data_IF_864043271411
#
_entry.id   IF_864043271411
#
_cell.length_a   1.000
_cell.length_b   1.000
_cell.length_c   1.000
_cell.angle_alpha   90.00
_cell.angle_beta   90.00
_cell.angle_gamma   90.00
#
_symmetry.space_group_name_H-M   'P 1'
#
loop_
_entity.id
_entity.type
_entity.pdbx_description
1 polymer ?
#
# COMPACT_ATOMS: atom_id res chain seq x y z
N UNK A 1 -18.03 -13.38 -23.30
CA UNK A 1 -17.18 -12.95 -22.09
C UNK A 1 -15.70 -13.61 -22.37
N UNK A 2 -14.39 -13.24 -22.34
CA UNK A 2 -12.89 -13.37 -22.57
C UNK A 2 -12.47 -13.23 -21.20
N UNK A 3 -10.99 -13.47 -20.82
CA UNK A 3 -10.24 -12.75 -19.75
C UNK A 3 -9.67 -11.58 -20.34
N UNK A 4 -9.55 -10.57 -19.46
CA UNK A 4 -8.84 -9.01 -19.16
C UNK A 4 -7.84 -9.27 -20.48
N UNK A 5 -7.56 -8.31 -21.24
CA UNK A 5 -6.41 -8.24 -21.89
C UNK A 5 -6.35 -9.46 -22.85
N UNK A 6 -7.67 -9.84 -23.23
CA UNK A 6 -7.55 -10.84 -24.51
C UNK A 6 -7.25 -10.01 -25.89
N UNK A 7 -8.06 -8.98 -26.04
CA UNK A 7 -7.83 -7.86 -27.10
C UNK A 7 -6.23 -7.70 -28.06
N UNK A 8 -5.25 -8.15 -27.01
CA UNK A 8 -4.27 -7.73 -27.38
C UNK A 8 -3.29 -8.36 -26.52
N UNK A 9 -1.70 -8.42 -27.26
CA UNK A 9 -0.38 -9.56 -26.31
C UNK A 9 -0.38 -8.13 -25.16
N UNK A 10 -0.04 -8.82 -24.23
CA UNK A 10 0.56 -8.01 -22.87
C UNK A 10 1.98 -7.20 -23.03
N UNK A 11 1.90 -5.73 -22.77
CA UNK A 11 3.31 -5.47 -22.66
C UNK A 11 4.19 -5.58 -21.58
N UNK A 12 5.65 -5.66 -21.96
CA UNK A 12 6.47 -6.38 -20.97
C UNK A 12 6.61 -5.56 -19.96
N UNK A 13 7.08 -6.41 -18.86
CA UNK A 13 7.34 -6.20 -17.71
C UNK A 13 9.14 -6.35 -17.89
N UNK A 14 9.73 -5.63 -17.17
CA UNK A 14 11.25 -5.87 -17.24
C UNK A 14 11.50 -7.18 -16.12
N UNK A 15 12.35 -8.05 -16.13
CA UNK A 15 12.87 -9.24 -15.09
C UNK A 15 14.49 -8.79 -14.78
N UNK A 16 14.85 -9.30 -13.89
CA UNK A 16 15.65 -9.43 -13.22
C UNK A 16 16.52 -10.17 -12.21
N UNK A 17 18.02 -10.55 -12.61
CA UNK A 17 18.59 -11.48 -11.58
C UNK A 17 18.95 -10.99 -10.27
N UNK A 18 18.99 -9.92 -10.48
CA UNK A 18 19.65 -9.28 -9.15
C UNK A 18 19.24 -8.26 -8.68
N UNK A 19 19.33 -7.77 -7.42
CA UNK A 19 18.98 -6.87 -6.00
C UNK A 19 19.45 -5.65 -6.81
N UNK A 20 18.63 -4.69 -6.99
CA UNK A 20 19.67 -2.77 -7.20
C UNK A 20 20.13 -2.02 -5.59
N UNK A 21 20.97 -1.64 -5.66
CA UNK A 21 21.06 -1.03 -4.60
C UNK A 21 19.59 -0.02 -4.48
N UNK A 22 19.86 0.60 -3.07
CA UNK A 22 18.55 1.64 -2.80
C UNK A 22 18.19 2.61 -3.80
N UNK A 23 19.54 3.16 -3.99
CA UNK A 23 19.60 4.98 -5.15
C UNK A 23 19.23 4.18 -6.63
N UNK A 24 19.80 3.39 -6.81
CA UNK A 24 19.50 2.22 -8.23
C UNK A 24 17.94 1.84 -8.06
N UNK A 25 17.70 1.59 -7.42
CA UNK A 25 16.20 1.18 -7.46
C UNK A 25 15.10 2.27 -7.13
N UNK A 26 15.69 3.10 -6.69
CA UNK A 26 14.26 4.83 -6.33
C UNK A 26 14.31 5.04 -7.94
N UNK A 27 15.55 5.71 -8.61
CA UNK A 27 16.07 6.26 -9.40
C UNK A 27 14.94 5.80 -11.04
N UNK A 28 15.71 4.15 -10.67
CA UNK A 28 15.02 3.25 -12.14
C UNK A 28 13.50 2.66 -12.49
N UNK A 29 13.19 2.70 -11.07
CA UNK A 29 11.84 1.97 -10.59
C UNK A 29 10.86 2.69 -10.18
N UNK A 30 11.11 3.73 -8.92
CA UNK A 30 9.87 3.80 -7.77
C UNK A 30 9.71 5.19 -8.29
N UNK A 31 10.68 6.26 -8.20
CA UNK A 31 10.60 7.65 -9.07
C UNK A 31 9.88 7.78 -10.29
N UNK A 32 9.81 6.84 -11.32
CA UNK A 32 9.56 6.77 -12.94
C UNK A 32 8.00 6.38 -12.24
N UNK A 33 7.63 4.63 -11.77
CA UNK A 33 7.06 4.31 -11.39
C UNK A 33 6.55 3.28 -12.39
N UNK A 34 7.33 2.25 -12.19
CA UNK A 34 7.50 1.58 -13.63
C UNK A 34 8.21 -0.09 -12.59
N UNK A 35 7.10 -1.24 -12.95
CA UNK A 35 7.17 -2.44 -12.31
C UNK A 35 8.10 -3.23 -12.75
N UNK A 36 8.78 -3.87 -11.96
CA UNK A 36 10.08 -4.91 -12.85
C UNK A 36 9.73 -6.40 -11.48
N UNK A 37 10.19 -7.43 -11.94
CA UNK A 37 10.43 -8.59 -11.14
C UNK A 37 11.53 -9.17 -11.03
N UNK A 38 11.89 -8.94 -9.75
CA UNK A 38 13.59 -9.16 -9.04
C UNK A 38 13.30 -11.31 -9.15
N UNK A 39 14.08 -11.65 -9.70
CA UNK A 39 14.04 -13.32 -9.81
C UNK A 39 14.95 -14.17 -8.93
N UNK A 40 14.17 -14.99 -7.79
CA UNK A 40 14.40 -15.75 -6.86
C UNK A 40 15.42 -15.11 -5.61
N UNK A 41 14.71 -13.89 -5.74
CA UNK A 41 15.72 -13.15 -4.56
C UNK A 41 14.78 -13.98 -2.84
N UNK A 42 14.18 -13.98 -2.98
CA UNK A 42 13.04 -14.33 -1.81
C UNK A 42 14.19 -15.71 -0.92
N UNK A 43 14.70 -16.68 -2.28
CA UNK A 43 15.16 -17.88 -2.24
C UNK A 43 16.90 -17.90 -1.32
N UNK A 44 16.94 -16.35 -0.91
CA UNK A 44 17.93 -15.99 -0.84
C UNK A 44 17.93 -15.83 0.92
N UNK A 45 16.47 -15.96 1.56
CA UNK A 45 16.16 -15.73 2.77
C UNK A 45 16.42 -16.42 3.45
N UNK A 46 16.88 -16.79 4.75
CA UNK A 46 17.57 -18.09 5.50
C UNK A 46 16.48 -18.91 6.01
N UNK A 47 15.15 -18.24 5.61
CA UNK A 47 14.28 -19.50 6.47
C UNK A 47 13.05 -19.65 5.12
N UNK A 48 13.94 -19.56 4.23
CA UNK A 48 13.04 -19.49 3.06
C UNK A 48 12.02 -21.24 2.56
N UNK A 49 12.77 -22.10 2.84
CA UNK A 49 12.57 -23.31 3.04
C UNK A 49 11.78 -23.70 4.10
N UNK A 50 11.96 -22.73 5.04
CA UNK A 50 11.03 -23.24 6.42
C UNK A 50 9.81 -22.93 6.48
N UNK A 51 9.56 -21.67 5.85
CA UNK A 51 8.17 -21.10 5.61
C UNK A 51 7.37 -21.69 5.18
N UNK A 52 7.69 -22.85 3.96
CA UNK A 52 6.67 -23.29 3.45
C UNK A 52 6.02 -24.83 3.94
N UNK A 53 7.03 -24.74 5.27
CA UNK A 53 6.37 -25.94 5.94
C UNK A 53 5.66 -25.84 7.60
N UNK A 54 3.89 -26.39 7.04
CA UNK A 54 3.20 -26.39 8.07
C UNK A 54 3.36 -26.44 9.06
N UNK A 55 3.93 -27.70 9.17
CA UNK A 55 4.65 -28.14 10.72
C UNK A 55 5.48 -26.90 11.31
N UNK A 56 6.48 -26.04 10.58
CA UNK A 56 7.38 -25.01 11.12
C UNK A 56 6.47 -23.59 11.44
N UNK A 57 5.50 -23.74 10.85
CA UNK A 57 4.81 -22.28 11.41
C UNK A 57 3.51 -22.62 12.33
N UNK A 58 2.86 -23.96 12.76
CA UNK A 58 2.84 -24.41 13.88
C UNK A 58 3.64 -24.47 15.31
N UNK A 59 4.44 -24.69 14.91
CA UNK A 59 5.68 -24.85 16.09
C UNK A 59 6.38 -23.58 16.89
N UNK A 60 6.31 -22.61 15.57
CA UNK A 60 6.71 -21.11 15.60
C UNK A 60 5.75 -20.60 16.30
N UNK A 61 4.59 -20.04 15.60
CA UNK A 61 3.58 -19.17 15.93
C UNK A 61 2.21 -19.97 15.57
N UNK A 62 2.20 -21.16 16.29
CA UNK A 62 0.58 -22.06 16.02
C UNK A 62 -0.13 -21.38 17.04
N UNK A 63 0.31 -20.73 18.31
CA UNK A 63 -0.73 -20.01 19.15
C UNK A 63 -1.14 -18.66 18.81
N UNK A 64 -0.93 -17.96 17.84
CA UNK A 64 -0.86 -16.36 17.26
C UNK A 64 -2.52 -16.24 16.69
N UNK A 65 -2.92 -15.31 16.83
CA UNK A 65 -4.61 -14.98 16.08
C UNK A 65 -3.89 -14.88 14.81
N UNK A 66 -4.28 -15.08 13.62
CA UNK A 66 -4.49 -14.91 12.56
C UNK A 66 -5.52 -14.32 12.15
N UNK A 67 -5.63 -12.98 11.23
CA UNK A 67 -6.97 -12.63 10.52
C UNK A 67 -7.25 -13.65 9.07
N UNK A 68 -8.14 -14.04 9.09
CA UNK A 68 -8.59 -14.77 8.28
C UNK A 68 -9.74 -14.55 7.40
N UNK A 69 -9.74 -14.23 5.85
CA UNK A 69 -10.55 -14.17 4.84
C UNK A 69 -11.69 -15.43 4.78
N UNK A 70 -12.94 -15.74 4.50
CA UNK A 70 -13.49 -16.50 4.09
C UNK A 70 -14.23 -16.36 3.17
N UNK A 71 -13.93 -16.07 1.86
CA UNK A 71 -14.09 -16.25 0.90
C UNK A 71 -12.84 -16.19 -0.29
N UNK A 72 -12.64 -17.59 -0.75
CA UNK A 72 -10.67 -17.42 -1.72
C UNK A 72 -10.75 -16.23 -2.96
N UNK A 73 -11.86 -16.07 -3.45
CA UNK A 73 -12.01 -14.76 -3.56
C UNK A 73 -12.27 -13.45 -3.35
N UNK A 74 -11.54 -12.34 -2.85
CA UNK A 74 -11.88 -11.68 -2.44
C UNK A 74 -13.38 -11.09 -3.02
N UNK A 75 -13.85 -10.54 -1.31
CA UNK A 75 -15.40 -9.99 -1.17
C UNK A 75 -15.48 -9.38 -0.08
N UNK A 76 -15.24 -7.49 -0.83
CA UNK A 76 -15.03 -6.90 0.28
C UNK A 76 -16.20 -6.46 1.02
N UNK A 77 -17.65 -7.40 1.24
CA UNK A 77 -18.51 -7.32 1.82
C UNK A 77 -18.57 -8.55 2.79
N UNK A 78 -17.22 -9.49 2.89
CA UNK A 78 -17.61 -10.31 3.58
C UNK A 78 -16.61 -10.34 4.94
N UNK A 79 -16.94 -10.09 6.53
CA UNK A 79 -16.13 -9.72 7.62
C UNK A 79 -14.92 -10.89 7.40
N UNK A 80 -14.14 -10.48 7.88
CA UNK A 80 -12.44 -11.91 7.87
C UNK A 80 -13.03 -11.97 9.25
N UNK A 81 -12.42 -13.56 9.95
CA UNK A 81 -12.59 -13.62 11.15
C UNK A 81 -11.08 -13.79 11.95
N UNK A 82 -10.82 -13.57 13.47
CA UNK A 82 -9.40 -14.13 13.60
C UNK A 82 -9.72 -15.77 14.14
N UNK A 83 -8.92 -16.56 14.06
CA UNK A 83 -8.35 -17.78 15.09
C UNK A 83 -6.86 -18.29 14.78
N UNK A 84 -6.73 -19.04 15.89
CA UNK A 84 -5.39 -19.38 16.10
C UNK A 84 -4.35 -20.01 14.65
N UNK A 85 -3.54 -20.20 14.47
CA UNK A 85 -2.82 -20.44 13.52
C UNK A 85 -3.00 -21.86 13.18
N UNK A 86 -2.93 -22.66 14.57
CA UNK A 86 -2.80 -24.13 14.27
C UNK A 86 -3.82 -24.77 13.71
N UNK A 87 -5.32 -24.01 13.91
CA UNK A 87 -6.70 -23.63 13.90
C UNK A 87 -6.67 -23.69 12.39
N UNK A 88 -6.33 -22.55 11.91
CA UNK A 88 -6.72 -22.43 10.31
C UNK A 88 -5.84 -23.01 9.70
N UNK A 89 -4.29 -23.64 9.75
CA UNK A 89 -3.49 -25.10 9.53
C UNK A 89 -3.96 -26.13 9.48
N UNK A 90 -5.10 -26.41 10.12
CA UNK A 90 -6.21 -27.92 10.07
C UNK A 90 -7.14 -27.81 9.08
N UNK A 91 -7.54 -26.42 8.84
CA UNK A 91 -9.15 -26.44 7.95
C UNK A 91 -8.82 -26.18 6.80
N UNK A 92 -7.73 -24.90 6.45
CA UNK A 92 -7.36 -24.31 5.02
C UNK A 92 -7.25 -24.83 4.18
N UNK A 93 -6.72 -26.47 3.64
CA UNK A 93 -7.05 -27.28 2.50
C UNK A 93 -8.44 -27.41 2.06
N UNK A 94 -9.23 -27.82 2.60
CA UNK A 94 -10.67 -28.11 2.81
C UNK A 94 -11.85 -26.97 2.99
N UNK A 95 -11.45 -25.95 3.45
CA UNK A 95 -12.34 -24.76 3.72
C UNK A 95 -11.59 -23.39 2.53
N UNK A 96 -12.89 -22.58 2.11
CA UNK A 96 -12.61 -21.36 1.09
C UNK A 96 -11.99 -20.39 2.10
N UNK A 97 -10.67 -20.44 2.71
CA UNK A 97 -10.12 -19.64 3.55
C UNK A 97 -9.21 -19.36 3.53
N UNK A 98 -8.17 -17.96 3.20
CA UNK A 98 -6.65 -17.61 3.70
C UNK A 98 -6.55 -16.65 4.72
N UNK A 99 -5.28 -16.66 4.48
CA UNK A 99 -4.76 -15.39 6.01
C UNK A 99 -4.15 -14.20 5.35
N UNK A 100 -4.70 -13.04 5.64
CA UNK A 100 -4.17 -11.58 5.58
C UNK A 100 -3.77 -11.23 6.73
N UNK A 101 -2.75 -11.34 6.95
CA UNK A 101 -1.96 -10.74 8.49
C UNK A 101 -0.99 -9.92 8.50
N UNK A 102 -1.17 -8.94 9.03
CA UNK A 102 -0.56 -7.77 8.64
C UNK A 102 0.34 -8.15 10.21
N UNK A 103 1.73 -7.97 9.94
CA UNK A 103 2.94 -7.87 10.49
C UNK A 103 3.71 -6.89 11.00
N UNK A 104 3.57 -6.81 13.02
CA UNK A 104 4.22 -5.62 13.38
C UNK A 104 5.05 -5.71 13.98
N UNK A 105 6.48 -5.59 13.94
CA UNK A 105 7.93 -5.57 14.29
C UNK A 105 7.71 -5.02 15.70
N UNK A 106 7.69 -5.44 17.04
CA UNK A 106 8.59 -7.28 16.62
C UNK A 106 7.76 -8.07 17.20
N UNK A 107 6.81 -8.60 16.56
CA UNK A 107 6.11 -9.26 17.04
C UNK A 107 5.78 -10.39 16.34
N UNK A 108 5.45 -11.33 16.20
CA UNK A 108 5.29 -12.94 15.32
C UNK A 108 5.40 -12.83 14.00
N UNK A 109 6.37 -13.52 13.27
CA UNK A 109 6.22 -13.56 11.98
C UNK A 109 7.43 -12.79 11.60
N UNK A 110 7.63 -12.06 12.61
CA UNK A 110 8.90 -10.45 12.23
C UNK A 110 10.18 -10.87 12.13
N UNK A 111 10.37 -12.11 12.57
CA UNK A 111 11.88 -12.68 12.34
C UNK A 111 12.05 -13.35 11.33
N UNK A 112 10.87 -13.80 10.27
CA UNK A 112 10.84 -14.84 9.24
C UNK A 112 10.56 -13.98 8.19
N UNK A 113 10.27 -12.53 7.96
CA UNK A 113 9.86 -11.90 7.40
C UNK A 113 11.56 -11.13 6.79
N UNK A 114 11.77 -10.51 5.81
CA UNK A 114 12.76 -10.32 5.93
C UNK A 114 12.65 -8.36 4.82
N UNK A 115 13.47 -7.70 5.06
CA UNK A 115 13.73 -6.13 4.00
C UNK A 115 14.42 -6.48 3.12
N UNK A 116 14.57 -6.65 1.94
CA UNK A 116 15.44 -6.56 1.02
C UNK A 116 16.35 -5.37 0.38
N UNK A 117 17.63 -5.78 0.16
CA UNK A 117 18.82 -4.51 -0.12
C UNK A 117 18.46 -3.49 -0.58
N UNK A 118 17.25 -3.44 -1.95
CA UNK A 118 16.64 -2.70 -2.09
C UNK A 118 15.63 -1.23 -1.48
N UNK A 119 15.64 -1.92 -0.35
CA UNK A 119 14.63 -0.60 0.83
C UNK A 119 15.77 -0.62 1.78
N UNK A 120 16.78 -1.23 2.10
CA UNK A 120 17.92 -1.50 3.32
C UNK A 120 18.92 0.50 3.43
N UNK A 121 18.06 1.27 3.32
CA UNK A 121 18.38 2.53 3.37
C UNK A 121 17.33 3.69 3.89
N UNK A 122 17.70 4.37 4.95
CA UNK A 122 16.51 5.37 5.54
C UNK A 122 15.82 6.31 4.59
N UNK A 123 15.97 6.71 3.66
CA UNK A 123 14.64 6.83 3.00
C UNK A 123 13.88 5.97 2.62
N UNK A 124 13.93 4.73 2.49
CA UNK A 124 13.00 4.12 2.55
C UNK A 124 12.53 3.29 4.14
N UNK A 125 13.20 2.89 4.31
CA UNK A 125 13.01 2.32 6.07
C UNK A 125 12.15 3.57 6.93
N UNK A 126 12.00 4.92 6.89
CA UNK A 126 11.29 5.82 7.43
C UNK A 126 10.00 6.19 6.86
N UNK A 127 10.05 4.78 5.79
CA UNK A 127 8.78 5.42 5.02
C UNK A 127 7.77 3.85 4.83
N UNK A 128 8.91 2.86 5.45
CA UNK A 128 7.44 1.89 5.64
C UNK A 128 6.64 1.70 6.40
N UNK A 129 5.54 1.34 5.86
CA UNK A 129 4.20 1.39 5.87
C UNK A 129 3.29 -0.61 6.66
N UNK A 130 3.72 -0.91 5.99
CA UNK A 130 2.75 -2.20 6.40
C UNK A 130 3.64 -3.40 6.10
N UNK A 131 3.79 -4.85 6.42
CA UNK A 131 4.10 -5.70 6.00
C UNK A 131 2.92 -6.52 5.99
N UNK A 132 2.37 -7.26 4.36
CA UNK A 132 1.11 -8.75 4.96
C UNK A 132 1.48 -10.01 4.76
N UNK A 133 1.36 -10.69 5.38
CA UNK A 133 1.59 -12.34 5.26
C UNK A 133 -0.21 -12.53 4.26
N UNK A 134 0.07 -13.63 3.18
CA UNK A 134 -0.52 -14.06 2.54
C UNK A 134 -0.57 -15.50 2.70
N UNK A 135 -1.60 -16.58 3.32
CA UNK A 135 -0.93 -17.83 3.08
C UNK A 135 -2.62 -18.29 2.39
N UNK A 136 -2.90 -19.19 1.38
CA UNK A 136 -3.84 -19.94 1.24
C UNK A 136 -3.30 -21.54 0.45
N UNK A 137 -4.36 -22.40 0.51
CA UNK A 137 -4.24 -23.48 0.03
C UNK A 137 -4.59 -23.51 -1.55
N UNK A 138 -4.01 -22.18 -2.51
CA UNK A 138 -4.33 -21.63 -3.36
C UNK A 138 -5.76 -21.62 -3.75
N UNK A 139 -5.63 -20.69 -5.06
CA UNK A 139 -6.64 -20.77 -6.05
C UNK A 139 -7.63 -18.82 -5.79
N UNK A 140 -6.78 -18.37 -4.65
CA UNK A 140 -7.11 -17.12 -4.71
C UNK A 140 -7.24 -15.62 -5.39
N UNK A 141 -8.03 -15.13 -5.56
CA UNK A 141 -8.50 -14.12 -6.61
C UNK A 141 -8.40 -12.86 -5.93
N UNK A 142 -7.89 -11.95 -6.56
CA UNK A 142 -8.64 -9.89 -6.15
C UNK A 142 -9.18 -10.11 -6.90
N UNK A 143 -10.14 -8.77 -6.28
CA UNK A 143 -10.93 -7.99 -7.05
C UNK A 143 -9.64 -6.82 -8.04
N UNK A 144 -10.28 -6.46 -9.51
CA UNK A 144 -8.91 -5.30 -10.04
C UNK A 144 -9.23 -4.26 -8.90
N UNK A 145 -7.86 -3.94 -8.35
CA UNK A 145 -8.24 -2.53 -7.73
C UNK A 145 -6.69 -2.33 -7.92
N UNK A 146 -6.39 -1.10 -6.89
CA UNK A 146 -5.23 -0.10 -6.76
C UNK A 146 -4.70 0.25 -5.34
N UNK A 147 -3.32 -0.40 -4.96
CA UNK A 147 -3.25 0.54 -4.08
C UNK A 147 -2.61 1.85 -3.62
N UNK A 148 -2.69 2.63 -2.83
CA UNK A 148 -2.42 3.63 -2.61
C UNK A 148 -0.67 4.02 -2.20
N UNK A 149 0.27 2.89 -1.77
CA UNK A 149 1.19 2.49 -1.42
C UNK A 149 2.13 1.89 -2.76
N UNK A 150 3.61 2.12 -2.23
CA UNK A 150 4.66 1.24 -3.10
C UNK A 150 4.31 0.11 -2.32
N UNK A 151 4.60 -1.31 -3.33
CA UNK A 151 4.67 -2.42 -2.99
C UNK A 151 5.61 -3.50 -3.61
N UNK A 152 6.03 -4.17 -2.55
CA UNK A 152 7.15 -5.13 -3.00
C UNK A 152 6.74 -6.73 -2.42
N UNK A 153 6.00 -7.29 -3.47
CA UNK A 153 5.26 -8.63 -3.15
C UNK A 153 6.40 -9.56 -3.50
N UNK A 154 6.66 -10.73 -2.26
CA UNK A 154 7.77 -11.55 -2.60
C UNK A 154 7.11 -12.72 -2.14
N UNK A 155 6.68 -13.82 -3.63
CA UNK A 155 6.34 -14.97 -3.00
C UNK A 155 7.48 -16.33 -2.38
N UNK A 156 7.00 -16.71 -1.43
CA UNK A 156 7.73 -17.91 -0.50
C UNK A 156 7.38 -19.13 -1.27
N UNK A 157 5.99 -19.93 -1.73
CA UNK A 157 5.60 -20.37 -1.63
C UNK A 157 4.36 -20.62 -2.85
N UNK A 158 4.48 -21.69 -4.04
CA UNK A 158 3.61 -21.74 -5.57
C UNK A 158 3.80 -20.31 -6.20
N UNK A 159 2.70 -20.21 -6.74
CA UNK A 159 2.59 -18.91 -7.66
C UNK A 159 1.49 -17.84 -7.97
N UNK A 160 2.01 -16.92 -8.86
CA UNK A 160 1.13 -15.47 -8.63
C UNK A 160 1.15 -15.33 -10.30
N UNK A 161 -0.16 -14.92 -11.11
CA UNK A 161 -0.20 -13.99 -11.77
C UNK A 161 -0.72 -12.75 -11.36
N UNK A 162 0.06 -11.66 -11.87
CA UNK A 162 -0.46 -10.27 -11.73
C UNK A 162 -1.01 -9.71 -13.41
N UNK A 163 -2.11 -9.70 -13.50
CA UNK A 163 -2.40 -8.69 -14.17
C UNK A 163 -2.32 -7.14 -13.61
N UNK A 164 -1.57 -6.45 -14.91
CA UNK A 164 -1.33 -5.15 -13.87
C UNK A 164 -2.03 -4.53 -15.39
N UNK A 165 -2.37 -2.90 -14.97
CA UNK A 165 -2.97 -1.77 -15.69
C UNK A 165 -1.96 -0.31 -15.05
N UNK A 166 -1.68 0.26 -16.12
CA UNK A 166 -0.63 1.55 -15.75
C UNK A 166 -1.64 2.91 -14.91
N UNK A 167 -1.33 3.45 -14.39
CA UNK A 167 -2.66 4.04 -13.33
C UNK A 167 -2.67 5.16 -14.53
N UNK A 168 -1.41 5.39 -15.47
CA UNK A 168 -1.92 6.57 -16.40
C UNK A 168 -3.22 6.52 -17.59
N UNK A 169 -3.71 5.22 -16.80
CA UNK A 169 -5.27 4.86 -17.65
C UNK A 169 -6.53 4.62 -16.98
N UNK A 170 -5.98 5.34 -15.44
CA UNK A 170 -6.98 5.54 -14.60
C UNK A 170 -8.62 5.58 -14.64
N UNK A 171 -8.64 6.65 -16.00
CA UNK A 171 -9.39 7.05 -16.26
C UNK A 171 -10.61 6.14 -17.29
N UNK A 172 -9.99 5.18 -17.33
CA UNK A 172 -10.30 3.67 -18.12
C UNK A 172 -10.68 2.53 -17.84
N UNK A 173 -10.05 2.58 -16.52
CA UNK A 173 -10.55 1.62 -15.60
C UNK A 173 -11.91 1.95 -14.79
N UNK A 174 -12.53 0.91 -15.00
CA UNK A 174 -14.32 0.87 -14.66
C UNK A 174 -14.18 0.52 -12.83
N UNK A 175 -13.83 1.75 -12.04
CA UNK A 175 -13.79 1.38 -10.69
C UNK A 175 -15.46 1.97 -10.26
N UNK A 176 -16.65 0.80 -10.49
CA UNK A 176 -17.75 0.90 -10.25
C UNK A 176 -18.31 0.87 -8.72
N UNK A 177 -17.12 0.68 -7.56
CA UNK A 177 -16.98 1.05 -6.42
C UNK A 177 -15.89 1.97 -5.85
N UNK A 178 -16.27 3.46 -6.48
CA UNK A 178 -15.55 4.15 -6.13
C UNK A 178 -15.03 4.62 -4.30
N UNK A 179 -16.26 4.54 -4.14
CA UNK A 179 -15.76 4.71 -2.45
C UNK A 179 -14.69 3.54 -1.89
N UNK A 180 -15.49 2.11 -2.17
CA UNK A 180 -14.39 1.19 -1.39
C UNK A 180 -13.24 0.61 -2.92
N UNK A 181 -12.61 1.68 -3.56
CA UNK A 181 -11.42 1.21 -4.71
C UNK A 181 -11.46 0.38 -5.32
N UNK A 182 -12.52 -0.06 -5.81
CA UNK A 182 -12.66 -1.75 -6.59
C UNK A 182 -13.58 -1.31 -7.73
N UNK A 183 -13.22 -2.64 -9.09
CA UNK A 183 -13.90 -2.58 -10.19
C UNK A 183 -14.74 -4.13 -9.62
N UNK A 184 -16.09 -4.09 -9.57
CA UNK A 184 -16.78 -5.24 -9.79
C UNK A 184 -16.33 -6.20 -11.13
N UNK A 185 -15.48 -6.01 -11.91
CA UNK A 185 -15.13 -7.00 -13.25
C UNK A 185 -14.62 -7.96 -13.02
N UNK A 186 -15.34 -9.19 -13.32
CA UNK A 186 -14.93 -10.37 -13.33
C UNK A 186 -14.02 -10.47 -14.65
N UNK A 187 -12.53 -10.38 -14.59
CA UNK A 187 -11.35 -10.36 -15.20
C UNK A 187 -11.22 -11.97 -15.47
N UNK A 188 -11.97 -12.89 -15.60
CA UNK A 188 -11.95 -14.11 -16.14
C UNK A 188 -12.77 -14.26 -17.34
N UNK A 189 -13.43 -13.51 -16.92
CA UNK A 189 -14.72 -13.43 -18.01
C UNK A 189 -15.14 -12.23 -18.17
N UNK A 190 -14.66 -11.05 -18.98
CA UNK A 190 -15.08 -9.61 -18.54
C UNK A 190 -15.92 -9.54 -19.71
N UNK A 191 -17.59 -9.04 -19.60
CA UNK A 191 -18.38 -8.43 -20.46
C UNK A 191 -17.85 -7.12 -21.16
N UNK A 192 -17.62 -7.18 -22.58
CA UNK A 192 -17.03 -5.91 -23.16
C UNK A 192 -17.86 -4.87 -23.18
N UNK A 193 -19.56 -5.35 -23.33
CA UNK A 193 -20.50 -4.44 -23.51
C UNK A 193 -20.60 -3.42 -22.22
N UNK A 194 -20.80 -4.33 -21.12
CA UNK A 194 -20.50 -3.49 -19.68
C UNK A 194 -19.26 -2.65 -19.31
N UNK A 195 -18.22 -3.35 -20.17
CA UNK A 195 -16.50 -2.74 -19.61
C UNK A 195 -16.51 -2.39 -21.01
N UNK A 196 -16.53 -1.41 -21.96
CA UNK A 196 -16.18 -1.46 -23.41
C UNK A 196 -14.59 -0.43 -23.22
N UNK A 197 -14.31 -0.44 -22.37
CA UNK A 197 -13.04 0.65 -22.38
C UNK A 197 -11.95 -0.12 -21.60
N UNK A 198 -11.96 -1.09 -21.09
CA UNK A 198 -10.94 -2.54 -21.11
C UNK A 198 -10.25 -2.89 -22.33
N UNK A 199 -11.00 -2.99 -23.32
CA UNK A 199 -10.58 -3.70 -24.89
C UNK A 199 -9.89 -2.73 -25.66
N UNK A 200 -9.49 -1.34 -24.98
CA UNK A 200 -8.45 -0.32 -25.72
C UNK A 200 -7.30 -0.40 -24.24
N UNK A 201 -7.49 -0.92 -23.73
CA UNK A 201 -6.23 -0.51 -22.68
C UNK A 201 -5.07 -1.52 -22.93
N UNK A 202 -3.82 -0.76 -22.85
CA UNK A 202 -2.30 -1.64 -22.78
C UNK A 202 -2.74 -2.08 -21.38
N UNK A 203 -1.91 -3.24 -21.30
CA UNK A 203 -1.99 -4.16 -20.49
C UNK A 203 -0.64 -5.22 -19.98
N UNK A 204 -0.34 -5.47 -18.80
CA UNK A 204 0.98 -5.83 -18.69
C UNK A 204 0.45 -7.08 -17.34
N UNK A 205 1.41 -8.17 -17.62
CA UNK A 205 1.45 -9.81 -16.86
C UNK A 205 3.03 -9.61 -15.80
N UNK A 206 2.48 -9.98 -14.65
CA UNK A 206 3.79 -10.52 -14.35
C UNK A 206 3.62 -12.10 -13.67
N UNK A 207 4.43 -12.80 -14.38
CA UNK A 207 3.98 -14.63 -13.77
C UNK A 207 5.19 -14.61 -12.61
N UNK A 208 4.80 -14.63 -11.32
CA UNK A 208 5.61 -14.92 -10.44
C UNK A 208 5.66 -16.53 -9.84
N UNK A 209 6.95 -16.84 -9.82
CA UNK A 209 7.18 -18.20 -8.83
C UNK A 209 7.87 -17.97 -7.13
N UNK A 210 8.00 -19.03 -6.51
CA UNK A 210 8.48 -19.24 -5.53
C UNK A 210 9.87 -18.66 -5.46
N UNK A 211 10.25 -17.37 -4.98
CA UNK A 211 11.84 -16.94 -4.70
C UNK A 211 11.36 -15.28 -5.39
N UNK A 212 10.54 -15.16 -6.41
CA UNK A 212 10.31 -14.02 -7.03
C UNK A 212 9.99 -12.68 -6.05
N UNK A 213 10.54 -11.75 -6.35
CA UNK A 213 9.89 -10.37 -5.63
C UNK A 213 9.25 -9.63 -6.54
N UNK A 214 7.86 -9.29 -6.82
CA UNK A 214 7.44 -7.96 -7.68
C UNK A 214 7.26 -6.42 -6.88
N UNK A 215 8.06 -5.45 -7.74
CA UNK A 215 7.96 -4.22 -7.78
C UNK A 215 6.33 -3.58 -8.20
N UNK A 216 5.43 -3.57 -7.50
CA UNK A 216 4.10 -2.93 -7.65
C UNK A 216 4.06 -1.12 -7.66
N UNK A 217 4.11 -0.24 -8.63
CA UNK A 217 4.04 0.75 -7.96
C UNK A 217 2.92 1.16 -7.89
N UNK A 218 2.91 2.36 -6.64
CA UNK A 218 1.86 2.83 -5.88
C UNK A 218 1.02 3.36 -7.40
N UNK A 219 -0.64 3.02 -6.91
CA UNK A 219 -1.99 3.51 -7.96
C UNK A 219 -1.69 2.63 -9.02
N UNK A 220 -0.86 1.53 -9.43
CA UNK A 220 -0.93 1.03 -10.35
C UNK A 220 -2.34 -0.05 -10.34
N UNK A 221 -3.45 -0.44 -10.70
CA UNK A 221 -4.59 -1.17 -11.11
C UNK A 221 -3.66 -2.43 -11.68
N UNK A 222 -4.32 -3.67 -10.39
CA UNK A 222 -3.94 -4.95 -10.39
C UNK A 222 -4.97 -5.82 -10.02
N UNK A 223 -4.71 -7.15 -10.34
CA UNK A 223 -5.55 -8.56 -10.08
C UNK A 223 -4.80 -9.11 -9.88
N UNK A 224 -4.56 -10.38 -9.00
CA UNK A 224 -3.65 -11.09 -8.25
C UNK A 224 -4.43 -12.75 -8.29
N UNK A 225 -4.20 -13.43 -9.26
CA UNK A 225 -4.54 -14.76 -9.20
C UNK A 225 -3.59 -15.47 -9.08
N UNK A 226 -3.40 -16.34 -7.51
CA UNK A 226 -3.00 -17.36 -6.71
C UNK A 226 -3.14 -18.74 -7.62
N UNK A 227 -1.88 -20.03 -8.38
CA UNK A 227 -2.00 -20.91 -8.53
C UNK A 227 -3.02 -22.02 -7.93
N UNK A 228 -3.42 -23.11 -7.82
CA UNK A 228 -4.71 -23.96 -7.48
C UNK A 228 -3.77 -24.46 -6.04
N UNK A 229 -2.30 -24.28 -5.48
CA UNK A 229 -1.50 -25.08 -5.04
C UNK A 229 -1.35 -24.04 -3.64
N UNK A 230 -0.64 -24.63 -2.81
CA UNK A 230 -0.51 -23.54 -1.43
C UNK A 230 0.56 -22.81 -1.93
N UNK A 231 -0.37 -21.47 -1.73
CA UNK A 231 0.49 -20.02 -2.23
C UNK A 231 0.94 -19.38 -0.14
N UNK A 232 2.23 -18.61 -0.45
CA UNK A 232 2.99 -17.74 0.88
C UNK A 232 3.24 -17.08 -0.04
N UNK A 233 3.11 -15.72 0.18
CA UNK A 233 3.82 -14.73 0.19
C UNK A 233 3.83 -12.98 0.83
N UNK A 234 4.47 -12.47 0.67
CA UNK A 234 4.86 -11.31 1.85
C UNK A 234 4.81 -9.78 0.68
N UNK A 235 3.83 -9.22 1.51
CA UNK A 235 3.92 -7.89 1.06
C UNK A 235 4.77 -6.74 1.60
N UNK A 236 5.64 -5.80 1.42
CA UNK A 236 6.18 -4.59 2.30
C UNK A 236 5.48 -3.99 1.37
N UNK A 237 4.77 -2.77 2.08
CA UNK A 237 4.44 -1.83 2.02
C UNK A 237 5.21 -0.47 2.54
N UNK A 238 5.69 0.65 1.52
CA UNK A 238 5.65 1.52 1.89
C UNK A 238 5.22 3.30 1.05
N UNK A 239 5.27 4.47 2.06
CA UNK A 239 4.99 5.47 1.33
C UNK A 239 5.58 5.99 0.56
N UNK A 240 5.30 6.94 -0.75
CA UNK A 240 5.79 7.15 -1.63
C UNK A 240 6.39 8.19 -1.41
N UNK A 241 7.21 8.33 -2.53
CA UNK A 241 8.03 9.75 -1.92
C UNK A 241 8.97 10.51 -3.01
N UNK A 242 8.43 12.40 -3.44
CA UNK A 242 8.97 12.88 -4.86
C UNK A 242 10.70 12.60 -4.69
N UNK A 243 11.31 12.73 -3.17
CA UNK A 243 12.70 12.68 -2.95
C UNK A 243 12.96 11.40 -2.23
N UNK A 244 14.50 11.14 -2.47
CA UNK A 244 14.87 10.27 -1.78
C UNK A 244 15.63 10.95 -0.82
N UNK A 245 15.21 11.22 0.80
CA UNK A 245 15.75 11.72 1.93
C UNK A 245 16.69 10.15 2.08
N UNK A 246 17.41 11.46 2.98
CA UNK A 246 19.04 10.30 3.21
C UNK A 246 20.15 9.78 2.51
N UNK A 247 19.73 10.75 0.88
CA UNK A 247 20.39 10.54 -0.16
C UNK A 247 22.19 9.95 0.22
N UNK A 248 22.72 11.04 0.25
CA UNK A 248 24.29 11.19 0.25
C UNK A 248 24.62 10.10 1.46
N UNK A 249 23.79 9.96 2.44
CA UNK A 249 24.09 8.63 3.52
C UNK A 249 24.24 7.43 3.08
N UNK A 250 23.22 7.14 2.24
CA UNK A 250 23.14 5.68 1.46
C UNK A 250 24.20 6.14 0.86
N UNK A 251 24.42 6.07 -0.39
CA UNK A 251 25.25 6.84 -1.33
C UNK A 251 26.87 6.26 -0.48
N UNK A 252 27.08 6.69 0.91
CA UNK A 252 28.50 6.43 1.39
C UNK A 252 28.28 4.68 1.94
N UNK A 253 27.15 4.22 1.92
CA UNK A 253 26.94 2.93 3.01
C UNK A 253 27.12 1.91 1.92
N UNK A 254 26.56 2.19 0.84
CA UNK A 254 26.02 1.30 -0.55
C UNK A 254 27.15 0.03 -0.15
N UNK A 255 28.31 -0.02 -0.13
CA UNK A 255 29.19 -0.88 -0.54
C UNK A 255 29.24 -1.96 1.20
N UNK A 256 28.64 -1.23 2.17
CA UNK A 256 27.58 -1.97 3.10
C UNK A 256 26.51 -2.73 3.57
N UNK A 257 25.73 -2.35 2.49
CA UNK A 257 24.47 -2.70 2.75
C UNK A 257 24.44 -4.14 2.48
N UNK A 258 23.90 -5.14 3.41
CA UNK A 258 23.22 -6.13 3.12
C UNK A 258 22.41 -6.74 2.06
N UNK A 259 22.11 -8.04 1.70
CA UNK A 259 21.16 -8.17 0.66
C UNK A 259 19.55 -8.56 1.03
N UNK A 260 20.11 -8.57 2.62
CA UNK A 260 18.79 -8.36 3.33
C UNK A 260 18.62 -8.33 5.21
N UNK A 261 17.91 -7.65 5.20
CA UNK A 261 17.88 -7.81 6.51
C UNK A 261 16.61 -8.13 7.37
N UNK A 262 16.37 -8.31 8.74
CA UNK A 262 15.13 -9.18 9.41
C UNK A 262 14.43 -7.93 9.60
N UNK A 263 13.13 -8.10 9.38
CA UNK A 263 12.19 -7.10 9.95
C UNK A 263 11.86 -6.75 10.96
N UNK A 264 12.36 -7.64 12.21
CA UNK A 264 12.14 -7.32 13.25
C UNK A 264 12.88 -6.31 13.85
N UNK A 265 14.38 -5.76 13.20
CA UNK A 265 15.16 -4.72 13.59
C UNK A 265 14.32 -3.54 13.15
N UNK A 266 13.57 -3.42 12.40
CA UNK A 266 12.77 -1.93 11.83
C UNK A 266 11.52 -1.55 12.44
N UNK A 267 11.23 -0.66 12.72
CA UNK A 267 9.93 -0.04 12.65
C UNK A 267 8.90 0.32 11.91
N UNK A 268 7.82 0.34 11.74
CA UNK A 268 7.12 0.38 10.75
C UNK A 268 6.03 1.68 11.07
N UNK A 269 5.90 2.64 10.31
CA UNK A 269 5.16 3.77 10.45
C UNK A 269 3.89 3.67 9.68
N UNK A 270 3.51 2.91 10.39
CA UNK A 270 1.65 2.40 10.38
C UNK A 270 0.67 3.70 10.60
N UNK A 271 0.46 4.12 9.36
CA UNK A 271 -0.82 5.08 9.42
C UNK A 271 -0.06 6.24 8.86
N UNK A 272 -1.35 6.85 7.45
CA UNK A 272 -0.58 7.94 6.96
C UNK A 272 -1.10 8.81 7.94
N UNK A 273 -0.48 9.99 8.35
CA UNK A 273 -0.82 10.97 9.42
C UNK A 273 -1.95 11.61 8.59
N UNK A 274 -3.24 12.30 9.50
CA UNK A 274 -4.12 12.75 8.59
C UNK A 274 -3.55 14.21 8.09
N UNK A 275 -2.25 14.95 8.20
CA UNK A 275 -1.62 16.02 8.38
C UNK A 275 -0.43 15.32 7.49
N UNK A 276 0.23 14.46 6.68
CA UNK A 276 0.22 13.47 5.41
C UNK A 276 -0.75 13.60 4.25
N UNK A 277 -1.63 13.38 4.33
CA UNK A 277 -2.56 13.65 3.55
C UNK A 277 -3.00 15.39 3.16
N UNK A 278 -3.31 15.70 4.07
CA UNK A 278 -3.77 17.22 4.06
C UNK A 278 -2.55 17.75 3.98
N UNK A 279 -1.60 17.53 4.11
CA UNK A 279 -0.28 18.50 3.36
C UNK A 279 -0.05 17.89 2.27
N UNK A 280 0.11 16.56 1.61
CA UNK A 280 0.21 16.24 0.34
C UNK A 280 -0.70 16.67 -1.02
N UNK A 281 -2.07 16.39 -0.80
CA UNK A 281 -3.10 17.28 -1.50
C UNK A 281 -3.21 18.40 -1.34
N UNK A 282 -2.92 19.60 -0.15
CA UNK A 282 -2.96 21.08 -0.38
C UNK A 282 -1.73 21.58 -0.96
N UNK A 283 -0.49 20.78 -1.16
CA UNK A 283 0.50 21.36 -1.61
C UNK A 283 0.88 21.21 -3.11
N UNK A 284 0.01 19.52 -3.90
CA UNK A 284 0.23 18.79 -4.85
C UNK A 284 0.53 19.99 -6.26
N UNK A 285 -0.09 21.13 -6.30
CA UNK A 285 0.06 21.41 -7.74
C UNK A 285 1.55 22.78 -7.61
N UNK A 286 1.62 23.49 -7.09
CA UNK A 286 2.36 24.73 -6.73
C UNK A 286 3.33 24.73 -5.53
N UNK A 287 3.05 24.08 -4.45
CA UNK A 287 3.78 23.81 -3.35
C UNK A 287 3.52 25.06 -2.40
N UNK A 288 2.70 25.82 -2.47
CA UNK A 288 1.74 26.28 -1.69
C UNK A 288 0.10 25.97 -1.65
N UNK A 289 -0.40 26.33 -0.57
CA UNK A 289 -1.81 26.20 -0.07
C UNK A 289 -2.41 27.48 0.55
N UNK A 290 -3.85 28.15 -0.33
CA UNK A 290 -4.99 28.54 0.69
C UNK A 290 -5.42 28.26 1.99
N UNK A 291 -5.89 28.79 2.64
CA UNK A 291 -6.29 28.75 4.17
C UNK A 291 -7.83 27.73 3.69
N UNK A 292 -8.46 28.57 2.47
CA UNK A 292 -9.79 27.57 1.87
C UNK A 292 -9.92 26.15 1.49
N UNK A 293 -8.43 26.09 0.70
CA UNK A 293 -7.73 24.75 0.32
C UNK A 293 -7.17 23.86 1.21
N UNK A 294 -7.01 24.19 2.42
CA UNK A 294 -5.94 23.70 3.83
C UNK A 294 -7.66 23.49 4.47
N UNK A 295 -8.22 24.06 4.64
CA UNK A 295 -9.81 23.47 5.42
C UNK A 295 -10.33 22.78 4.23
N UNK A 296 -10.71 22.89 3.63
CA UNK A 296 -11.13 21.93 2.72
C UNK A 296 -10.89 20.37 2.71
N UNK A 297 -9.28 20.34 2.68
CA UNK A 297 -9.16 19.21 2.56
C UNK A 297 -8.75 18.89 4.01
N UNK A 298 -8.36 19.23 5.08
CA UNK A 298 -8.50 18.82 6.57
C UNK A 298 -9.81 18.39 6.35
N UNK A 299 -11.16 19.35 6.36
CA UNK A 299 -12.56 18.77 6.48
C UNK A 299 -12.63 17.52 5.97
N UNK A 300 -12.66 17.21 4.72
CA UNK A 300 -12.39 15.61 4.03
C UNK A 300 -11.66 14.50 4.54
N UNK A 301 -10.56 14.70 5.67
CA UNK A 301 -10.04 14.02 5.97
C UNK A 301 -10.59 13.84 7.61
N UNK A 302 -11.38 14.57 8.16
CA UNK A 302 -11.83 14.28 9.38
C UNK A 302 -12.44 13.33 9.93
N UNK A 303 -12.93 12.33 10.55
CA UNK A 303 -13.85 11.32 11.15
C UNK A 303 -15.03 11.83 10.68
N UNK A 304 -15.94 10.37 10.35
CA UNK A 304 -17.43 11.32 9.90
C UNK A 304 -18.37 11.36 11.59
N UNK A 305 -17.53 10.71 11.98
CA UNK A 305 -18.46 10.31 13.72
C UNK A 305 -17.70 11.15 14.55
N UNK A 306 -17.09 12.09 14.14
CA UNK A 306 -16.83 13.29 15.18
C UNK A 306 -17.44 14.04 15.25
N UNK A 307 -17.86 14.31 16.45
CA UNK A 307 -18.98 15.36 16.85
C UNK A 307 -18.55 16.81 16.18
N UNK A 308 -19.80 17.31 16.08
CA UNK A 308 -19.69 18.61 14.90
C UNK A 308 -18.58 19.88 15.73
N UNK A 309 -18.76 19.46 17.06
CA UNK A 309 -18.01 20.60 17.82
C UNK A 309 -16.49 20.07 17.81
N UNK A 310 -16.00 18.86 17.92
CA UNK A 310 -14.89 19.05 17.93
C UNK A 310 -14.49 18.76 16.66
N UNK A 311 -15.09 18.81 15.23
CA UNK A 311 -15.15 19.46 14.26
C UNK A 311 -14.75 20.53 14.05
N UNK A 312 -15.26 21.71 14.34
CA UNK A 312 -15.07 23.08 14.36
C UNK A 312 -13.88 23.43 14.92
N UNK A 313 -13.82 23.17 16.59
CA UNK A 313 -12.72 23.20 16.93
C UNK A 313 -11.24 22.74 16.58
N UNK A 314 -11.45 21.74 15.70
CA UNK A 314 -10.26 21.55 14.82
C UNK A 314 -9.65 22.45 13.55
N UNK A 315 -10.86 22.99 12.82
CA UNK A 315 -11.10 23.85 11.83
C UNK A 315 -10.55 25.03 12.17
N UNK A 316 -11.27 25.57 13.82
CA UNK A 316 -10.69 26.89 13.93
C UNK A 316 -9.16 27.04 14.37
N UNK A 317 -8.55 25.88 14.71
CA UNK A 317 -7.11 25.42 15.56
C UNK A 317 -6.47 25.76 14.30
N UNK A 318 -6.44 24.78 12.97
CA UNK A 318 -6.02 24.89 11.97
C UNK A 318 -6.08 26.57 11.38
N UNK A 319 -7.34 27.52 11.29
CA UNK A 319 -6.89 28.30 10.90
C UNK A 319 -6.70 29.43 11.50
N UNK A 320 -6.39 29.36 12.66
CA UNK A 320 -5.30 30.24 13.63
C UNK A 320 -3.62 29.87 13.61
N UNK A 321 -3.70 28.73 12.90
CA UNK A 321 -2.28 28.38 12.39
C UNK A 321 -1.83 28.33 11.44
N UNK A 322 -2.71 28.83 10.06
CA UNK A 322 -2.68 29.41 9.02
C UNK A 322 -1.68 30.56 9.26
N UNK A 323 -2.61 31.42 9.93
CA UNK A 323 -2.48 33.06 10.21
C UNK A 323 -1.05 33.09 10.57
N UNK A 324 -1.11 32.30 11.61
CA UNK A 324 0.22 32.66 12.75
C UNK A 324 1.88 31.91 11.34
N UNK A 325 1.28 30.87 10.52
CA UNK A 325 2.59 30.55 9.42
C UNK A 325 2.61 31.65 8.47
N UNK A 326 1.56 31.72 7.99
CA UNK A 326 1.89 32.89 7.20
C UNK A 326 2.09 34.26 7.02
N UNK A 327 3.72 34.08 7.46
CA UNK A 327 5.04 35.02 8.02
C UNK A 327 4.48 36.61 7.13
N UNK A 328 4.65 36.13 5.88
CA UNK A 328 5.03 37.00 4.72
C UNK A 328 3.60 37.68 4.34
N UNK A 329 2.59 37.25 5.13
CA UNK A 329 0.85 37.54 4.81
C UNK A 329 0.33 37.96 3.44
N UNK A 330 0.81 36.92 2.44
CA UNK A 330 0.00 36.82 1.11
C UNK A 330 -1.15 36.26 0.90
N UNK A 331 -1.49 35.55 2.48
CA UNK A 331 -2.43 34.66 2.26
C UNK A 331 -2.22 33.00 1.46
N UNK A 332 -1.16 32.79 1.06
CA UNK A 332 -0.63 31.56 0.71
C UNK A 332 0.12 30.85 2.07
N UNK A 333 -0.11 29.89 2.50
CA UNK A 333 1.11 28.83 3.33
C UNK A 333 1.85 28.32 2.10
N UNK A 334 3.16 28.39 2.22
CA UNK A 334 4.33 27.53 1.79
C UNK A 334 4.96 26.79 2.66
N UNK A 335 6.00 25.58 2.09
CA UNK A 335 6.12 24.26 2.88
C UNK A 335 7.46 24.94 3.89
N UNK A 336 8.06 26.24 3.26
CA UNK A 336 9.31 27.05 4.29
C UNK A 336 8.68 27.72 5.21
N UNK A 337 7.35 28.40 5.24
CA UNK A 337 6.54 29.25 6.61
C UNK A 337 6.36 28.04 7.25
N UNK A 338 5.38 26.90 6.96
CA UNK A 338 5.24 25.64 7.90
C UNK A 338 6.14 24.89 8.45
N UNK A 339 7.55 24.86 8.11
CA UNK A 339 8.83 24.43 8.68
C UNK A 339 9.51 25.37 10.05
N UNK A 340 9.19 26.72 9.48
CA UNK A 340 10.06 27.67 10.11
C UNK A 340 9.29 28.23 11.35
N UNK A 341 7.66 27.45 11.44
CA UNK A 341 7.33 28.33 12.52
C UNK A 341 7.61 27.11 13.96
N UNK A 342 8.14 27.84 15.02
CA UNK A 342 8.16 27.16 16.25
C UNK A 342 6.91 26.65 17.21
N UNK A 343 5.98 26.57 16.64
CA UNK A 343 5.07 26.34 17.21
C UNK A 343 4.21 24.82 18.02
N UNK A 344 3.93 24.53 19.21
CA UNK A 344 4.13 23.53 19.77
C UNK A 344 2.28 22.91 19.48
N UNK A 345 1.98 23.73 18.56
CA UNK A 345 0.33 23.62 18.59
C UNK A 345 0.52 22.52 17.17
N UNK A 346 1.49 22.51 15.79
CA UNK A 346 2.30 21.87 15.03
C UNK A 346 2.10 20.43 15.64
N UNK A 347 3.06 20.27 17.17
CA UNK A 347 2.93 19.09 17.10
C UNK A 347 1.58 18.33 18.27
N UNK A 348 0.98 19.21 18.58
CA UNK A 348 -0.65 18.55 19.03
C UNK A 348 -1.56 18.54 18.37
N UNK A 349 -1.14 18.47 17.07
CA UNK A 349 -2.46 18.19 15.78
C UNK A 349 -1.93 16.90 15.41
N UNK A 350 -0.68 16.44 16.13
CA UNK A 350 0.68 15.10 15.11
C UNK A 350 -0.14 14.03 16.16
N UNK A 351 -0.92 14.11 17.27
CA UNK A 351 -0.74 12.57 18.09
C UNK A 351 -2.52 12.46 18.50
N UNK A 352 -3.02 11.27 18.18
CA UNK A 352 -3.65 10.49 18.39
C UNK A 352 -4.75 10.01 18.26
N UNK A 353 -5.39 9.70 16.95
CA UNK A 353 -6.60 9.14 16.72
C UNK A 353 -7.18 8.78 15.65
N UNK A 354 -7.93 7.56 15.49
CA UNK A 354 -8.08 7.05 14.26
C UNK A 354 -9.37 7.18 12.69
N UNK A 355 -8.25 6.90 11.51
CA UNK A 355 -9.13 6.23 10.55
C UNK A 355 -10.60 6.45 9.54
N UNK A 356 -9.87 6.85 8.08
CA UNK A 356 -10.78 6.43 6.99
C UNK A 356 -12.37 7.06 6.65
N UNK A 357 -12.10 6.94 5.24
CA UNK A 357 -13.17 7.23 4.34
C UNK A 357 -14.42 8.40 4.31
N UNK A 358 -14.51 8.64 2.97
CA UNK A 358 -15.94 8.74 2.21
C UNK A 358 -16.94 10.08 2.11
N UNK A 359 -16.89 10.18 0.81
CA UNK A 359 -17.89 11.50 0.25
C UNK A 359 -17.99 12.52 0.64
N UNK A 360 -17.80 13.41 -0.81
CA UNK A 360 -17.55 14.54 -0.62
C UNK A 360 -18.37 15.61 -1.68
N UNK A 361 -19.26 15.52 -2.09
CA UNK A 361 -20.33 16.48 -3.28
C UNK A 361 -21.37 17.40 -2.47
N UNK A 362 -21.84 17.20 -1.39
CA UNK A 362 -23.17 18.03 -1.28
C UNK A 362 -22.88 18.68 0.14
N UNK A 363 -21.63 18.76 0.84
CA UNK A 363 -20.97 20.11 2.16
C UNK A 363 -20.68 21.36 1.96
N UNK A 364 -20.41 21.08 0.58
CA UNK A 364 -20.15 23.10 0.71
C UNK A 364 -20.89 24.07 0.83
N UNK A 365 -21.93 23.51 0.67
CA UNK A 365 -23.49 24.50 1.33
C UNK A 365 -23.80 24.63 2.48
N UNK A 366 -23.33 23.31 2.80
CA UNK A 366 -23.65 23.25 4.63
C UNK A 366 -22.80 24.03 5.57
N UNK A 367 -21.57 24.26 5.20
CA UNK A 367 -20.20 24.51 5.72
C UNK A 367 -20.36 26.17 5.98
N UNK A 368 -21.26 26.70 4.67
CA UNK A 368 -21.16 27.68 4.81
C UNK A 368 -22.39 28.79 5.34
N UNK A 369 -23.36 27.76 6.14
CA UNK A 369 -24.52 28.25 6.60
C UNK A 369 -24.13 27.97 8.00
N UNK A 370 -23.58 26.90 8.48
CA UNK A 370 -22.97 27.01 9.88
C UNK A 370 -21.83 27.77 10.85
N UNK A 371 -20.91 28.97 9.59
CA UNK A 371 -19.72 29.37 9.86
C UNK A 371 -21.04 31.09 9.76
#
# INVERSE_FOLDING_TARGET
>A
MQPIGSHMPPMPIEERDDLPNPIEFYDNYVKPGVPVVFKGIAKKFPNFNDMKSDEYLREKHGDFEVLVETAKKEDRNNPPRTMNLSNYLSIYEKEDVYVVQTMFPPEAFTKEAFVPKCLLCQGFLDRLNMVIMWLSSGGTKSVLHNDSFENLNCVLDGTKEFVMIDRKHADLVPIDNPDRGFSSVDVEKVDMHKYPTLGKLPWYIANMEAGDCFYIPKNWFHHVNSSQTRNLAINIWWRSSKEFKHREECEKSLADIPEYDTLWNYRLNNGIKIEDLVFADAFSENGTTTLINLLKITYKTLPKEMEAKQKREALEKLQELFYQADANKDKLLSKDEITSTASSLVQDFLTDEAVLEEEVDELYDEVKEEL
#
